data_IF_734801978597
#
_entry.id   IF_734801978597
#
_cell.length_a   1.000
_cell.length_b   1.000
_cell.length_c   1.000
_cell.angle_alpha   90.00
_cell.angle_beta   90.00
_cell.angle_gamma   90.00
#
_symmetry.space_group_name_H-M   'P 1'
#
loop_
_entity.id
_entity.type
_entity.pdbx_description
1 polymer ?
#
# COMPACT_ATOMS: atom_id res chain seq x y z
N UNK A 1 -18.17 0.28 10.49
CA UNK A 1 -18.46 1.72 9.50
C UNK A 1 -17.82 2.72 9.25
N UNK A 2 -17.72 3.32 7.95
CA UNK A 2 -16.90 4.67 8.11
C UNK A 2 -17.99 5.69 7.87
N UNK A 3 -16.98 7.06 8.84
CA UNK A 3 -17.72 7.86 9.06
C UNK A 3 -17.82 8.82 7.96
N UNK A 4 -17.13 8.57 6.68
CA UNK A 4 -17.25 9.29 5.79
C UNK A 4 -16.89 7.95 4.54
N UNK A 5 -17.92 8.01 3.81
CA UNK A 5 -18.12 6.88 2.63
C UNK A 5 -16.97 7.17 1.45
N UNK A 6 -16.50 5.76 1.42
CA UNK A 6 -16.25 5.53 0.09
C UNK A 6 -16.64 6.57 -1.57
N UNK A 7 -15.65 7.24 -1.98
CA UNK A 7 -15.79 7.24 -3.73
C UNK A 7 -15.49 6.45 -4.74
N UNK A 8 -16.97 5.49 -5.34
CA UNK A 8 -16.12 4.98 -6.23
C UNK A 8 -16.14 5.84 -7.49
N UNK A 9 -15.14 4.96 -8.32
CA UNK A 9 -15.32 5.56 -9.47
C UNK A 9 -15.63 5.87 -10.35
N UNK A 10 -17.36 5.46 -10.35
CA UNK A 10 -18.42 5.81 -11.42
C UNK A 10 -18.78 7.19 -10.74
N UNK A 11 -18.61 7.72 -9.22
CA UNK A 11 -19.36 8.94 -8.47
C UNK A 11 -17.65 9.78 -8.36
N UNK A 12 -16.46 9.53 -8.90
CA UNK A 12 -15.59 10.03 -8.50
C UNK A 12 -15.43 12.01 -9.75
N UNK A 13 -14.76 12.83 -8.90
CA UNK A 13 -13.97 13.54 -10.12
C UNK A 13 -13.92 13.27 -10.98
N UNK A 14 -13.11 14.00 -12.28
CA UNK A 14 -11.96 13.92 -13.39
C UNK A 14 -10.81 13.88 -12.52
N UNK A 15 -10.09 14.87 -11.74
CA UNK A 15 -9.19 15.03 -10.52
C UNK A 15 -9.06 13.36 -10.00
N UNK A 16 -9.72 13.13 -9.15
CA UNK A 16 -9.92 11.94 -8.48
C UNK A 16 -9.69 10.55 -9.25
N UNK A 17 -10.53 10.38 -10.39
CA UNK A 17 -9.97 9.41 -11.35
C UNK A 17 -9.00 9.50 -11.75
N UNK A 18 -8.57 10.61 -12.41
CA UNK A 18 -7.29 10.67 -12.67
C UNK A 18 -6.32 10.05 -11.97
N UNK A 19 -5.96 10.11 -10.54
CA UNK A 19 -5.65 8.98 -9.47
C UNK A 19 -5.82 8.14 -9.38
N UNK A 20 -6.98 7.76 -9.22
CA UNK A 20 -7.44 6.23 -9.21
C UNK A 20 -6.87 5.59 -10.75
N UNK A 21 -6.87 6.06 -11.56
CA UNK A 21 -6.12 5.43 -12.99
C UNK A 21 -4.57 5.03 -12.80
N UNK A 22 -4.29 6.62 -12.66
CA UNK A 22 -2.41 5.88 -12.33
C UNK A 22 -2.29 5.22 -11.04
N UNK A 23 -2.76 5.01 -9.85
CA UNK A 23 -3.28 4.12 -8.75
C UNK A 23 -2.91 2.33 -10.07
N UNK A 24 -4.23 2.14 -10.45
CA UNK A 24 -4.31 1.02 -11.37
C UNK A 24 -3.31 0.59 -12.03
N UNK A 25 -2.69 1.63 -13.13
CA UNK A 25 -1.58 1.56 -13.97
C UNK A 25 -0.50 1.40 -13.32
N UNK A 26 0.18 2.00 -12.32
CA UNK A 26 1.29 1.84 -11.82
C UNK A 26 1.52 0.39 -10.73
N UNK A 27 0.31 0.06 -10.32
CA UNK A 27 -0.01 -1.43 -9.71
C UNK A 27 -0.40 -2.75 -10.66
N UNK A 28 -0.86 -2.11 -11.85
CA UNK A 28 -1.10 -3.38 -12.94
C UNK A 28 -2.76 -4.30 -11.73
N UNK A 29 -3.60 -3.10 -11.14
CA UNK A 29 -4.53 -3.81 -10.89
C UNK A 29 -5.67 -3.44 -11.62
N UNK A 30 -6.79 -3.71 -11.91
CA UNK A 30 -8.61 -3.59 -11.96
C UNK A 30 -9.42 -2.19 -11.35
N UNK A 31 -8.67 -2.43 -10.03
CA UNK A 31 -9.81 -1.26 -8.68
C UNK A 31 -8.31 -0.71 -7.96
N UNK A 32 -8.82 0.12 -7.06
CA UNK A 32 -8.56 0.64 -6.00
C UNK A 32 -8.78 0.60 -4.79
N UNK A 33 -7.68 0.10 -3.60
CA UNK A 33 -8.47 -0.66 -2.29
C UNK A 33 -9.25 0.69 -1.39
N UNK A 34 -10.09 0.12 -0.64
CA UNK A 34 -11.08 1.19 -0.30
C UNK A 34 -9.90 1.97 0.68
N UNK A 35 -9.21 1.83 1.26
CA UNK A 35 -8.43 3.26 1.66
C UNK A 35 -7.86 4.19 0.82
N UNK A 36 -8.24 4.18 -0.67
CA UNK A 36 -8.09 5.33 -1.24
C UNK A 36 -9.32 6.14 -1.82
N UNK A 37 -10.38 4.88 -1.64
CA UNK A 37 -12.03 5.74 -1.78
C UNK A 37 -11.92 6.56 -0.95
N UNK A 38 -11.55 6.58 0.79
CA UNK A 38 -11.88 6.95 1.55
C UNK A 38 -11.07 8.79 1.42
N UNK A 39 -9.84 8.29 1.14
CA UNK A 39 -8.90 9.52 1.10
C UNK A 39 -9.71 10.05 0.19
N UNK A 40 -10.06 10.04 -1.04
CA UNK A 40 -10.44 10.75 -2.35
C UNK A 40 -11.75 11.67 -1.90
N UNK A 41 -12.54 11.92 -0.46
CA UNK A 41 -12.78 12.37 -0.01
C UNK A 41 -12.25 14.35 0.22
N UNK A 42 -11.32 14.36 0.12
CA UNK A 42 -9.88 15.32 -0.08
C UNK A 42 -8.92 14.75 -1.05
N UNK A 43 -9.79 15.31 -1.88
CA UNK A 43 -8.38 15.13 -3.45
C UNK A 43 -7.42 15.62 -3.11
N UNK A 44 -7.08 16.55 -2.74
CA UNK A 44 -5.52 17.16 -2.56
C UNK A 44 -4.33 15.99 -2.09
N UNK A 45 -5.15 15.53 -0.76
CA UNK A 45 -4.66 14.86 0.05
C UNK A 45 -4.55 13.64 -0.48
N UNK A 46 -5.21 12.94 -1.07
CA UNK A 46 -5.05 11.65 -2.16
C UNK A 46 -4.24 11.79 -3.14
N UNK A 47 -3.35 13.03 -3.74
CA UNK A 47 -2.68 12.86 -4.57
C UNK A 47 -1.81 13.06 -3.90
N UNK A 48 -1.50 14.03 -3.13
CA UNK A 48 -0.55 13.93 -2.39
C UNK A 48 0.33 12.54 -1.72
N UNK A 49 -0.67 11.98 -0.68
CA UNK A 49 -0.08 10.63 -0.41
C UNK A 49 0.29 9.41 -1.47
N UNK A 50 -0.72 9.77 -2.95
CA UNK A 50 -0.46 8.86 -3.91
C UNK A 50 1.12 9.01 -4.38
N UNK A 51 1.40 10.30 -4.59
CA UNK A 51 3.04 10.97 -4.88
C UNK A 51 3.69 10.29 -4.46
N UNK A 52 3.49 10.78 -3.01
CA UNK A 52 4.51 9.94 -1.62
C UNK A 52 4.65 8.40 -1.56
N UNK A 53 3.43 8.10 -1.80
CA UNK A 53 3.98 6.65 -2.08
C UNK A 53 4.84 5.74 -3.76
N UNK A 54 4.17 6.54 -4.55
CA UNK A 54 4.90 6.22 -5.38
C UNK A 54 6.35 6.66 -5.48
N UNK A 55 7.03 7.70 -4.93
CA UNK A 55 8.50 8.22 -5.05
C UNK A 55 9.02 7.94 -3.78
N UNK A 56 8.54 7.41 -2.97
CA UNK A 56 9.09 6.46 -1.82
C UNK A 56 9.12 4.41 -2.04
N UNK A 57 8.35 4.54 -2.54
CA UNK A 57 8.39 2.86 -3.12
C UNK A 57 9.30 2.88 -4.30
N UNK A 58 9.44 3.60 -5.14
CA UNK A 58 10.45 3.12 -6.11
C UNK A 58 11.71 2.79 -5.98
N UNK A 59 12.24 1.53 -7.10
CA UNK A 59 13.29 1.16 -6.74
C UNK A 59 14.67 2.48 -6.26
N UNK A 60 15.51 2.71 -5.67
CA UNK A 60 16.57 3.32 -5.37
C UNK A 60 17.81 2.24 -4.89
N UNK A 61 18.41 3.44 -3.66
CA UNK A 61 19.68 2.29 -3.04
C UNK A 61 19.07 1.27 -2.29
N UNK A 62 17.54 0.92 -2.10
CA UNK A 62 17.04 -0.42 -1.95
C UNK A 62 15.92 -0.46 -2.59
N UNK A 63 16.03 -1.83 -3.27
CA UNK A 63 15.60 -2.64 -4.38
C UNK A 63 13.20 -2.45 -3.77
N UNK A 64 13.11 -2.24 -4.61
CA UNK A 64 10.84 -2.57 -4.98
C UNK A 64 10.98 -3.56 -3.78
N UNK A 65 11.46 -4.96 -3.78
CA UNK A 65 10.98 -6.04 -3.37
C UNK A 65 11.60 -5.44 -1.24
N UNK A 66 12.46 -5.10 -0.73
CA UNK A 66 13.11 -4.84 0.05
C UNK A 66 12.29 -3.68 0.44
N UNK A 67 11.60 -2.57 -0.29
CA UNK A 67 10.68 -1.72 0.46
C UNK A 67 9.47 -2.30 0.94
N UNK A 68 8.82 -3.32 -0.05
CA UNK A 68 7.37 -3.83 0.28
C UNK A 68 8.18 -4.66 1.62
N UNK A 69 9.00 -5.63 1.88
CA UNK A 69 9.34 -6.73 3.34
C UNK A 69 9.54 -5.22 4.41
N UNK A 70 10.32 -3.78 3.96
CA UNK A 70 10.03 -3.31 5.04
C UNK A 70 8.71 -2.36 5.42
N UNK A 71 8.14 -2.35 4.67
CA UNK A 71 6.81 -1.39 4.91
C UNK A 71 5.88 -2.96 5.46
N UNK A 72 5.72 -3.99 5.03
CA UNK A 72 5.22 -5.50 6.12
C UNK A 72 5.76 -5.28 7.67
N UNK A 73 7.12 -5.43 7.89
CA UNK A 73 7.99 -5.60 9.07
C UNK A 73 6.67 -4.02 9.95
N UNK A 74 7.30 -3.15 9.42
CA UNK A 74 6.50 -2.22 9.83
C UNK A 74 5.10 -2.16 10.72
N UNK A 75 4.40 -2.46 9.30
CA UNK A 75 2.99 -2.87 9.62
C UNK A 75 2.38 -3.67 10.78
N UNK A 76 3.53 -5.28 10.64
CA UNK A 76 2.79 -5.86 11.33
C UNK A 76 2.99 -5.73 13.32
N UNK A 77 4.35 -4.82 13.38
CA UNK A 77 4.81 -4.06 14.57
C UNK A 77 3.13 -3.39 15.08
N UNK A 78 2.83 -2.86 14.01
CA UNK A 78 1.82 -1.99 14.41
C UNK A 78 0.69 -1.88 14.08
N UNK A 79 0.33 -3.37 13.70
CA UNK A 79 -1.05 -4.20 13.56
C UNK A 79 -1.82 -3.54 13.01
N UNK A 80 -1.49 -3.14 11.84
CA UNK A 80 -1.80 -2.19 10.80
C UNK A 80 -2.69 -3.48 9.91
N UNK A 81 -3.68 -4.23 9.86
CA UNK A 81 -4.12 -5.16 9.11
C UNK A 81 -4.27 -4.93 7.39
N UNK A 82 -4.66 -3.62 7.32
CA UNK A 82 -4.75 -3.26 5.85
C UNK A 82 -3.54 -2.95 5.10
N UNK A 83 -2.38 -2.44 6.03
CA UNK A 83 -1.29 -2.77 5.63
C UNK A 83 -0.76 -4.00 5.16
N UNK A 84 -1.24 -4.63 6.08
CA UNK A 84 -0.26 -6.26 6.79
C UNK A 84 -0.58 -6.89 4.69
N UNK A 85 -2.20 -6.55 4.56
CA UNK A 85 -2.68 -7.30 3.41
C UNK A 85 -2.31 -6.72 1.92
N UNK A 86 -2.19 -5.26 2.07
CA UNK A 86 -1.93 -4.45 1.05
C UNK A 86 -0.43 -4.89 0.36
N UNK A 87 0.61 -4.27 1.19
CA UNK A 87 1.82 -4.83 1.03
C UNK A 87 2.16 -6.04 1.07
N UNK A 88 1.75 -6.94 1.67
CA UNK A 88 2.06 -8.94 1.62
C UNK A 88 2.08 -8.77 -0.05
N UNK A 89 0.80 -8.36 -0.41
CA UNK A 89 0.14 -8.76 -1.90
C UNK A 89 1.51 -7.99 -2.77
N UNK A 90 1.68 -6.93 -2.36
CA UNK A 90 2.53 -6.01 -3.18
C UNK A 90 4.27 -7.12 -3.12
N UNK A 91 4.63 -7.20 -2.12
CA UNK A 91 5.63 -7.96 -1.92
C UNK A 91 5.40 -9.23 -2.44
N UNK A 92 4.78 -9.95 -2.70
CA UNK A 92 4.36 -11.11 -3.43
C UNK A 92 4.55 -10.83 -4.98
N UNK A 93 3.93 -10.32 -5.51
CA UNK A 93 3.69 -9.64 -6.74
C UNK A 93 5.61 -8.72 -7.17
N UNK A 94 6.44 -8.82 -6.49
CA UNK A 94 7.79 -8.62 -6.53
C UNK A 94 8.85 -9.48 -6.42
N UNK A 95 8.29 -10.70 -5.68
CA UNK A 95 9.09 -12.01 -5.81
C UNK A 95 9.39 -12.60 -4.03
N UNK A 96 8.42 -11.53 -3.12
CA UNK A 96 8.45 -12.79 -2.00
C UNK A 96 8.33 -13.82 -1.95
N UNK A 97 8.75 -15.13 -1.89
CA UNK A 97 8.36 -16.36 -1.36
C UNK A 97 7.68 -16.48 -0.06
N UNK A 98 7.54 -17.83 0.19
CA UNK A 98 6.50 -18.46 1.32
C UNK A 98 7.55 -18.25 2.34
N UNK A 99 8.68 -18.83 1.87
CA UNK A 99 10.08 -18.82 3.04
C UNK A 99 10.44 -17.65 3.07
N UNK A 100 10.58 -16.50 2.33
CA UNK A 100 10.87 -15.02 2.60
C UNK A 100 10.06 -14.34 4.09
N UNK A 101 8.68 -14.86 3.55
CA UNK A 101 7.80 -14.45 4.30
C UNK A 101 7.88 -14.90 6.01
N UNK A 102 8.66 -15.86 5.83
CA UNK A 102 8.57 -16.81 7.20
C UNK A 102 9.54 -16.35 8.28
N UNK A 103 10.48 -16.13 7.45
CA UNK A 103 11.71 -15.29 7.76
C UNK A 103 11.79 -14.23 8.34
N UNK A 104 11.19 -13.39 7.32
CA UNK A 104 10.63 -11.69 7.89
C UNK A 104 9.77 -12.14 9.15
N UNK A 105 8.90 -12.94 9.44
CA UNK A 105 8.12 -12.57 10.00
C UNK A 105 8.55 -13.23 12.02
N UNK A 106 9.70 -14.27 11.56
CA UNK A 106 10.65 -14.36 12.34
C UNK A 106 11.82 -13.37 13.06
N UNK A 107 12.21 -12.25 12.13
CA UNK A 107 13.03 -11.26 12.27
C UNK A 107 11.82 -10.34 12.87
N UNK A 108 10.50 -10.10 12.56
CA UNK A 108 9.85 -8.80 13.12
C UNK A 108 9.18 -9.56 14.45
N UNK A 109 9.45 -10.97 14.72
CA UNK A 109 8.97 -11.42 16.28
C UNK A 109 9.94 -11.45 17.31
N UNK A 110 11.49 -11.17 16.52
CA UNK A 110 12.69 -11.69 17.46
C UNK A 110 12.78 -9.93 18.07
N UNK A 111 12.60 -8.44 16.95
CA UNK A 111 13.07 -7.41 16.93
C UNK A 111 12.07 -7.09 17.93
N UNK A 112 10.68 -7.09 17.94
CA UNK A 112 9.56 -7.19 18.74
C UNK A 112 9.73 -7.22 20.19
N UNK A 113 10.31 -8.63 20.31
CA UNK A 113 10.74 -9.06 21.60
C UNK A 113 11.76 -8.90 22.77
N UNK A 114 12.74 -8.33 21.77
CA UNK A 114 14.03 -7.53 22.14
C UNK A 114 13.99 -6.12 22.71
#
# INVERSE_FOLDING_TARGET
>A
MSIVPPIEYADASPAVRAVYDDIMTTRRVDSVNNFWKVLANDPANLQRVWESVKSVMAPGALDALTKELLYVAVSVTNNCEYCILSHTAGARAKGMTTAMFNELMAVVALANET
#
